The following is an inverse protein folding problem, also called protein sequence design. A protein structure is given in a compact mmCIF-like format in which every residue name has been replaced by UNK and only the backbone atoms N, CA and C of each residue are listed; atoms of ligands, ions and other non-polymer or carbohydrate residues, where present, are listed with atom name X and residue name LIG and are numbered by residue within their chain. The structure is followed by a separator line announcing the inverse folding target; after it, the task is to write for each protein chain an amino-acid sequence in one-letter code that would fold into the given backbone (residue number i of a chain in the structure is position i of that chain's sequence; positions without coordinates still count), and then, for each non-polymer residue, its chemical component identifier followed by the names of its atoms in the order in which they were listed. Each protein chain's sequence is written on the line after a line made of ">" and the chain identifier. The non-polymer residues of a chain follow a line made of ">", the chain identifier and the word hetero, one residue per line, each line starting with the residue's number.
data_IF_474418864132
#
_entry.id   IF_474418864132
#
_cell.length_a   1.000
_cell.length_b   1.000
_cell.length_c   1.000
_cell.angle_alpha   90.00
_cell.angle_beta   90.00
_cell.angle_gamma   90.00
#
_symmetry.space_group_name_H-M   'P 1'
#
loop_
_entity.id
_entity.type
_entity.pdbx_description
1 polymer ?
#
# COMPACT_ATOMS: atom_id res chain seq x y z
N UNK A 1 1.90 27.33 -45.37
CA UNK A 1 0.59 26.50 -44.92
C UNK A 1 2.10 24.99 -44.84
N UNK A 2 2.60 24.76 -44.96
CA UNK A 2 3.70 23.32 -44.44
C UNK A 2 4.49 24.16 -43.18
N UNK A 3 4.67 24.99 -42.75
CA UNK A 3 5.51 25.50 -41.81
C UNK A 3 4.49 25.39 -40.40
N UNK A 4 3.04 25.89 -40.45
CA UNK A 4 2.02 25.31 -39.32
C UNK A 4 1.54 24.09 -39.21
N UNK A 5 2.05 23.03 -39.87
CA UNK A 5 1.77 21.80 -40.12
C UNK A 5 2.68 21.23 -38.93
N UNK A 6 3.81 21.60 -39.07
CA UNK A 6 5.16 21.23 -38.40
C UNK A 6 4.74 21.76 -37.14
N UNK A 7 4.57 23.14 -36.62
CA UNK A 7 4.56 23.40 -35.20
C UNK A 7 3.37 23.33 -34.45
N UNK A 8 2.32 22.64 -35.21
CA UNK A 8 1.40 21.60 -34.31
C UNK A 8 1.46 20.23 -33.54
N UNK A 9 2.69 19.27 -34.40
CA UNK A 9 3.03 18.07 -33.79
C UNK A 9 3.78 18.24 -32.11
N UNK A 10 4.76 19.50 -31.73
CA UNK A 10 5.37 19.45 -30.93
C UNK A 10 4.72 19.92 -29.78
N UNK A 11 3.36 19.82 -29.68
CA UNK A 11 2.92 20.23 -28.39
C UNK A 11 1.53 19.27 -27.59
N UNK A 12 2.37 17.91 -28.25
CA UNK A 12 1.27 17.17 -27.82
C UNK A 12 1.34 15.93 -27.21
N UNK A 13 3.13 15.71 -26.88
CA UNK A 13 3.95 14.82 -26.16
C UNK A 13 4.66 14.27 -24.61
N UNK A 14 3.93 14.94 -24.18
CA UNK A 14 4.40 14.93 -22.55
C UNK A 14 2.83 15.48 -21.97
N UNK A 15 2.18 14.19 -21.84
CA UNK A 15 1.30 14.66 -20.51
C UNK A 15 2.15 12.95 -19.70
N UNK A 16 3.02 13.80 -18.48
CA UNK A 16 3.61 12.98 -17.95
C UNK A 16 2.20 12.71 -16.96
N UNK A 17 2.10 11.18 -16.92
CA UNK A 17 1.48 10.49 -15.79
C UNK A 17 1.83 10.45 -15.18
N UNK A 18 2.03 11.32 -14.26
CA UNK A 18 2.63 11.15 -12.74
C UNK A 18 1.72 9.84 -12.32
N UNK A 19 2.62 8.87 -11.92
CA UNK A 19 2.00 7.45 -11.19
C UNK A 19 1.79 7.58 -9.94
N UNK A 20 0.68 8.16 -9.61
CA UNK A 20 0.37 8.53 -8.20
C UNK A 20 0.39 7.58 -7.66
N UNK A 21 0.87 6.92 -6.56
CA UNK A 21 0.87 6.07 -5.52
C UNK A 21 -0.39 6.04 -5.15
N UNK A 22 -1.05 4.64 -5.17
CA UNK A 22 -2.62 4.59 -4.64
C UNK A 22 -2.26 4.72 -3.43
N UNK A 23 -3.38 5.71 -2.81
CA UNK A 23 -3.66 5.32 -1.16
C UNK A 23 -4.57 4.30 -0.62
N UNK A 24 -3.65 3.79 -0.02
CA UNK A 24 -4.81 1.87 0.71
C UNK A 24 -5.27 2.72 2.09
N UNK A 25 -6.64 2.59 2.36
CA UNK A 25 -6.67 2.30 3.81
C UNK A 25 -7.43 1.05 4.04
N UNK A 26 -6.48 0.35 5.62
CA UNK A 26 -6.97 -0.71 6.01
C UNK A 26 -5.71 -1.03 7.02
N UNK A 27 -5.59 -2.20 7.53
CA UNK A 27 -5.33 -2.79 8.56
C UNK A 27 -4.02 -3.74 8.59
N UNK A 28 -2.88 -3.20 9.07
CA UNK A 28 -1.89 -4.23 9.45
C UNK A 28 -2.26 -5.23 10.06
N UNK A 29 -2.17 -6.58 9.92
CA UNK A 29 -3.17 -7.58 10.67
C UNK A 29 -1.13 -8.55 10.08
N UNK A 30 -1.26 -9.37 11.18
CA UNK A 30 -0.28 -10.95 11.33
C UNK A 30 -0.92 -11.96 10.09
N UNK A 31 0.02 -12.62 9.28
CA UNK A 31 -0.04 -13.54 8.25
C UNK A 31 -1.08 -14.75 9.07
N UNK A 32 -0.99 -14.83 10.37
CA UNK A 32 -1.79 -16.16 10.81
C UNK A 32 -3.64 -15.77 10.79
N UNK A 33 -3.19 -14.35 11.12
CA UNK A 33 -5.32 -14.26 11.36
C UNK A 33 -5.26 -13.51 10.18
N UNK A 34 -4.66 -12.99 9.15
CA UNK A 34 -5.12 -11.70 8.00
C UNK A 34 -6.38 -11.30 7.77
N UNK A 35 -7.19 -11.03 6.83
CA UNK A 35 -8.76 -10.65 7.20
C UNK A 35 -9.37 -10.91 8.22
N UNK A 36 -9.33 -11.97 9.13
CA UNK A 36 -9.97 -12.18 10.73
C UNK A 36 -9.13 -11.29 11.63
N UNK A 37 -8.04 -10.86 11.49
CA UNK A 37 -7.56 -10.03 12.31
C UNK A 37 -7.45 -8.80 12.01
N UNK A 38 -8.30 -7.97 11.28
CA UNK A 38 -8.35 -6.90 10.86
C UNK A 38 -9.43 -6.04 11.46
N UNK A 39 -9.03 -5.83 12.89
CA UNK A 39 -9.38 -4.72 13.96
C UNK A 39 -8.87 -4.35 15.03
N UNK A 40 -9.41 -3.43 15.44
CA UNK A 40 -8.64 -2.68 16.37
C UNK A 40 -8.61 -3.76 17.65
N UNK A 41 -9.09 -4.81 18.08
CA UNK A 41 -9.04 -5.89 19.43
C UNK A 41 -8.09 -6.62 18.82
N UNK A 42 -7.65 -6.90 18.00
CA UNK A 42 -6.60 -7.61 17.24
C UNK A 42 -5.18 -7.01 17.33
N UNK A 43 -5.33 -5.54 17.75
CA UNK A 43 -3.82 -5.00 17.62
C UNK A 43 -2.61 -5.76 18.19
N UNK A 44 -2.68 -6.39 19.56
CA UNK A 44 -1.72 -6.46 20.40
C UNK A 44 -1.64 -7.79 19.80
N UNK A 45 -2.44 -8.77 19.29
CA UNK A 45 -1.85 -10.03 19.20
C UNK A 45 -1.73 -10.09 17.61
N UNK A 46 -1.82 -9.23 16.90
CA UNK A 46 -0.78 -9.04 15.55
C UNK A 46 0.69 -8.23 16.18
N UNK A 47 0.69 -7.60 17.35
CA UNK A 47 1.96 -7.16 17.33
C UNK A 47 2.76 -8.17 17.98
N UNK A 48 2.41 -8.97 19.02
CA UNK A 48 2.46 -10.38 19.45
C UNK A 48 3.06 -11.01 18.73
N UNK A 49 1.93 -11.66 17.54
CA UNK A 49 2.41 -12.62 16.37
C UNK A 49 3.57 -11.84 15.49
N UNK A 50 3.98 -10.94 15.31
CA UNK A 50 4.93 -10.01 14.08
C UNK A 50 6.46 -10.26 14.88
N UNK A 51 5.97 -9.51 16.79
CA UNK A 51 7.15 -10.26 17.63
C UNK A 51 7.64 -11.11 17.71
N UNK A 52 7.00 -12.64 17.17
CA UNK A 52 7.12 -13.94 17.07
C UNK A 52 7.92 -14.89 16.40
N UNK A 53 7.70 -13.87 14.78
CA UNK A 53 8.47 -13.88 14.21
C UNK A 53 7.86 -13.83 12.83
N UNK A 54 6.10 -14.04 13.12
CA UNK A 54 5.45 -13.72 11.81
C UNK A 54 5.01 -12.92 11.08
N UNK A 55 4.80 -12.98 9.56
CA UNK A 55 5.00 -12.35 8.28
C UNK A 55 3.71 -11.18 8.61
N UNK A 56 3.90 -9.63 8.81
CA UNK A 56 3.21 -8.91 8.54
C UNK A 56 2.33 -8.67 7.51
N UNK A 57 0.80 -8.60 7.18
CA UNK A 57 0.11 -8.62 6.23
C UNK A 57 -0.91 -7.02 6.20
N UNK A 58 -1.02 -6.27 5.09
CA UNK A 58 -2.27 -5.52 4.64
C UNK A 58 -3.74 -5.92 4.74
N UNK A 59 -4.71 -5.55 5.12
CA UNK A 59 -5.66 -5.62 4.95
C UNK A 59 -6.71 -4.39 4.53
N UNK A 60 -6.95 -4.67 3.13
CA UNK A 60 -7.73 -3.57 2.59
C UNK A 60 -8.90 -4.04 2.49
N UNK A 61 -10.65 -3.46 2.14
CA UNK A 61 -11.71 -4.43 1.82
C UNK A 61 -11.93 -5.52 1.81
N UNK A 62 -11.51 -6.43 3.03
CA UNK A 62 -11.09 -7.38 3.21
C UNK A 62 -10.44 -8.34 2.45
N UNK A 63 -9.52 -8.05 1.57
CA UNK A 63 -8.67 -8.46 0.93
C UNK A 63 -6.83 -8.83 1.65
N UNK A 64 -6.33 -9.46 1.81
CA UNK A 64 -5.34 -9.85 2.35
C UNK A 64 -3.56 -9.53 1.53
N UNK A 65 -2.73 -8.34 1.69
CA UNK A 65 -1.63 -8.55 0.77
C UNK A 65 -0.22 -8.00 1.73
N UNK A 66 0.59 -9.09 1.19
CA UNK A 66 1.95 -8.97 1.27
C UNK A 66 2.52 -7.84 1.67
N UNK A 67 3.08 -7.14 2.64
CA UNK A 67 3.72 -6.15 2.63
C UNK A 67 5.40 -6.63 2.52
N UNK A 68 5.89 -5.67 1.11
CA UNK A 68 7.09 -6.07 0.67
C UNK A 68 7.98 -5.33 1.93
N UNK A 69 7.89 -4.08 2.42
CA UNK A 69 8.73 -3.89 4.35
C UNK A 69 7.94 -3.77 5.24
N UNK A 70 8.04 -5.04 5.63
CA UNK A 70 7.62 -5.40 7.05
C UNK A 70 8.03 -4.05 8.21
N UNK A 71 8.81 -3.73 7.88
CA UNK A 71 9.86 -2.63 9.15
C UNK A 71 9.04 -1.53 9.05
N UNK A 72 8.63 -0.87 7.52
CA UNK A 72 7.72 0.67 7.83
C UNK A 72 6.27 0.60 8.87
N UNK A 73 6.23 -0.72 8.61
CA UNK A 73 4.48 -1.24 9.51
C UNK A 73 4.16 -1.59 10.63
N UNK A 74 6.22 -2.26 11.04
CA UNK A 74 6.20 -2.72 11.95
C UNK A 74 5.46 -2.19 13.52
N UNK A 75 5.73 -0.64 13.58
CA UNK A 75 5.71 -0.10 14.53
C UNK A 75 3.34 0.68 14.79
N UNK A 76 3.07 0.12 13.36
CA UNK A 76 1.18 0.01 13.29
C UNK A 76 0.52 -1.33 12.80
N UNK A 77 2.00 -2.41 13.83
CA UNK A 77 0.85 -3.46 13.40
C UNK A 77 0.16 -3.62 14.15
N UNK A 78 -1.30 -3.97 13.89
CA UNK A 78 -3.01 -4.00 14.97
C UNK A 78 -3.81 -2.89 14.05
N UNK A 79 -3.53 -1.77 13.99
CA UNK A 79 -3.94 -0.46 13.56
C UNK A 79 -4.55 -0.42 12.71
N UNK A 80 -5.54 0.62 12.34
CA UNK A 80 -5.93 1.11 11.28
C UNK A 80 -4.50 1.93 10.84
N UNK A 81 -4.17 2.03 9.57
CA UNK A 81 -3.25 2.65 8.61
C UNK A 81 -3.55 2.95 7.21
N UNK A 82 -3.10 4.11 6.84
CA UNK A 82 -3.43 4.56 5.05
C UNK A 82 -1.96 4.62 4.90
N UNK A 83 -1.64 3.50 3.54
CA UNK A 83 -0.44 3.15 3.24
C UNK A 83 -0.74 3.78 1.77
N UNK A 84 0.34 4.90 1.55
CA UNK A 84 0.67 5.56 0.01
C UNK A 84 1.24 4.11 -0.83
N UNK A 85 1.35 3.41 -1.78
CA UNK A 85 1.86 2.88 -2.43
C UNK A 85 1.55 2.29 -3.53
N UNK A 86 2.10 1.15 -4.15
CA UNK A 86 1.58 0.32 -5.42
C UNK A 86 1.32 -1.00 -4.88
N UNK A 87 -0.13 -1.20 -5.01
CA UNK A 87 -0.17 -2.77 -4.83
C UNK A 87 0.06 -3.81 -6.35
N UNK A 88 0.96 -4.40 -6.16
CA UNK A 88 1.38 -5.37 -7.28
C UNK A 88 1.15 -6.95 -7.24
N UNK A 89 -0.15 -7.64 -7.71
CA UNK A 89 -0.87 -8.97 -7.66
C UNK A 89 -1.21 -8.90 -5.90
N UNK A 90 -0.35 -9.51 -4.80
CA UNK A 90 -0.77 -9.84 -4.01
C UNK A 90 0.36 -9.48 -3.04
N UNK A 91 1.09 -8.22 -3.40
CA UNK A 91 2.05 -7.81 -2.56
C UNK A 91 1.68 -5.94 -3.09
N UNK A 92 2.02 -5.15 -1.54
CA UNK A 92 1.87 -3.91 -1.33
C UNK A 92 3.20 -3.48 -0.99
N UNK A 93 3.88 -2.26 -2.04
CA UNK A 93 4.84 -1.70 -1.57
C UNK A 93 4.53 -0.56 -0.90
N UNK A 94 4.83 -0.20 0.20
CA UNK A 94 4.63 0.82 1.14
C UNK A 94 5.78 2.27 0.79
N UNK A 95 5.24 3.08 0.24
CA UNK A 95 5.94 4.62 -0.03
C UNK A 95 6.10 5.35 1.71
N UNK A 96 4.67 5.17 1.87
CA UNK A 96 4.26 6.01 3.42
C UNK A 96 2.61 5.44 3.79
N UNK A 97 3.59 5.83 5.52
CA UNK A 97 2.30 4.98 6.39
C UNK A 97 1.65 6.54 7.19
N UNK A 98 0.36 6.53 6.82
CA UNK A 98 -0.52 7.57 7.58
C UNK A 98 -1.23 6.69 8.36
N UNK A 99 -1.19 7.47 9.67
CA UNK A 99 -2.61 7.06 10.47
C UNK A 99 -3.36 7.92 10.98
#
# INVERSE_FOLDING_TARGET
>A
MKKVVLALVLVLSVFTLTAMAGEWTGYISDSKCGAKGAKDAHADCAASCVKGGASPVFVTDGKVYKIDDASKVADHVGHKVTISGDIKGDTVHVESVKM
#
